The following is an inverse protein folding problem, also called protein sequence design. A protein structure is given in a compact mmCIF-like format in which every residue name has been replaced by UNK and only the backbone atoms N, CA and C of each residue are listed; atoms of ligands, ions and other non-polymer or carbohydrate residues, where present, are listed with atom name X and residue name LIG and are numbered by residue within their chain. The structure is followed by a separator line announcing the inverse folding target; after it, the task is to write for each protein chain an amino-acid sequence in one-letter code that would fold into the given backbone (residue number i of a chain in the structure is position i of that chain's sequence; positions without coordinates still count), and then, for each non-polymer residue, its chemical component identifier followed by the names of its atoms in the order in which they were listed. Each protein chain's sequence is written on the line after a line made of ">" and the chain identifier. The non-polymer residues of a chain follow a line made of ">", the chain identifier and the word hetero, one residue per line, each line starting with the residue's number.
data_IF_157948610399
#
_entry.id   IF_157948610399
#
_cell.length_a   1.000
_cell.length_b   1.000
_cell.length_c   1.000
_cell.angle_alpha   90.00
_cell.angle_beta   90.00
_cell.angle_gamma   90.00
#
_symmetry.space_group_name_H-M   'P 1'
#
loop_
_entity.id
_entity.type
_entity.pdbx_description
1 polymer ?
#
# COMPACT_ATOMS: atom_id res chain seq x y z
N UNK A 1 -15.50 -2.46 -32.69
CA UNK A 1 -14.41 -1.33 -31.67
C UNK A 1 -13.14 -2.11 -31.73
N UNK A 2 -12.47 -1.45 -32.13
CA UNK A 2 -10.91 -1.14 -33.16
C UNK A 2 -10.30 -1.30 -31.74
N UNK A 3 -9.85 -2.31 -31.18
CA UNK A 3 -8.54 -2.20 -29.63
C UNK A 3 -7.29 -2.18 -30.10
N UNK A 4 -7.03 -0.55 -29.91
CA UNK A 4 -6.18 -0.35 -30.41
C UNK A 4 -5.49 -0.49 -28.40
N UNK A 5 -4.43 -1.62 -28.26
CA UNK A 5 -3.64 -1.74 -27.37
C UNK A 5 -2.62 -1.18 -27.55
N UNK A 6 -2.40 0.55 -27.17
CA UNK A 6 -1.64 1.44 -27.28
C UNK A 6 -0.70 1.57 -25.96
N UNK A 7 0.71 0.36 -25.72
CA UNK A 7 1.43 0.09 -24.91
C UNK A 7 1.77 1.51 -24.43
N UNK A 8 1.72 2.60 -23.59
CA UNK A 8 2.01 3.80 -23.68
C UNK A 8 2.99 3.90 -22.16
N UNK A 9 4.03 4.69 -22.41
CA UNK A 9 4.99 4.87 -21.31
C UNK A 9 3.47 5.11 -20.07
N UNK A 10 4.36 4.60 -18.45
CA UNK A 10 3.21 5.11 -17.64
C UNK A 10 2.97 5.94 -17.34
N UNK A 11 1.25 6.45 -17.29
CA UNK A 11 0.93 7.99 -16.74
C UNK A 11 -0.18 7.60 -16.14
N UNK A 12 0.17 8.61 -15.49
CA UNK A 12 -1.49 8.91 -14.38
C UNK A 12 -2.46 8.91 -15.46
N UNK A 13 -3.59 7.89 -14.72
CA UNK A 13 -4.98 8.17 -16.08
C UNK A 13 -5.46 9.80 -15.71
N UNK A 14 -5.72 10.72 -16.21
CA UNK A 14 -6.79 12.19 -16.15
C UNK A 14 -7.75 11.62 -15.29
N UNK A 15 -8.55 10.50 -15.50
CA UNK A 15 -9.42 9.86 -14.49
C UNK A 15 -8.83 9.84 -13.03
N UNK A 16 -7.92 9.47 -12.95
CA UNK A 16 -7.20 9.21 -11.14
C UNK A 16 -6.71 10.31 -10.79
N UNK A 17 -6.42 11.08 -11.43
CA UNK A 17 -6.07 12.89 -11.29
C UNK A 17 -7.44 13.65 -10.77
N UNK A 18 -8.25 13.16 -11.55
CA UNK A 18 -9.63 13.67 -11.19
C UNK A 18 -10.19 13.42 -10.12
N UNK A 19 -9.98 11.78 -9.41
CA UNK A 19 -10.65 11.66 -8.32
C UNK A 19 -10.08 12.19 -7.39
N UNK A 20 -8.69 12.45 -7.52
CA UNK A 20 -8.10 12.78 -6.17
C UNK A 20 -8.04 14.15 -5.93
N UNK A 21 -8.54 15.52 -6.90
CA UNK A 21 -8.55 16.57 -6.95
C UNK A 21 -10.06 17.06 -6.98
N UNK A 22 -11.64 16.22 -7.01
CA UNK A 22 -12.78 16.58 -6.85
C UNK A 22 -13.67 15.67 -5.75
N UNK A 23 -13.04 14.44 -5.42
CA UNK A 23 -13.68 13.44 -5.07
C UNK A 23 -12.67 13.22 -3.66
N UNK A 24 -11.53 12.69 -3.71
CA UNK A 24 -10.79 12.66 -2.15
C UNK A 24 -10.34 13.66 -1.56
N UNK A 25 -9.82 14.95 -2.06
CA UNK A 25 -9.67 16.31 -1.73
C UNK A 25 -8.54 16.52 -0.43
N UNK A 26 -7.53 15.26 -1.12
CA UNK A 26 -6.93 14.98 0.82
C UNK A 26 -6.31 16.55 1.31
N UNK A 27 -6.39 16.86 2.54
CA UNK A 27 -6.20 18.05 2.94
C UNK A 27 -4.92 18.46 3.37
N UNK A 28 -3.65 17.78 3.00
CA UNK A 28 -2.18 17.62 3.49
C UNK A 28 -1.47 17.25 1.93
N UNK A 29 -2.16 16.90 1.26
CA UNK A 29 -1.02 16.68 -0.02
C UNK A 29 -1.65 17.34 -1.47
N UNK A 30 -0.91 17.70 -2.73
CA UNK A 30 -1.11 18.25 -3.88
C UNK A 30 -1.86 16.95 -4.20
N UNK A 31 -2.84 17.05 -5.18
CA UNK A 31 -3.15 15.96 -5.76
C UNK A 31 -2.58 14.97 -6.36
N UNK A 32 -1.65 15.57 -7.15
CA UNK A 32 -0.98 14.92 -7.97
C UNK A 32 0.01 13.57 -7.33
N UNK A 33 0.87 14.54 -6.49
CA UNK A 33 1.53 13.72 -5.38
C UNK A 33 1.29 12.49 -4.75
N UNK A 34 -0.63 12.83 -4.71
CA UNK A 34 -1.19 11.97 -3.49
C UNK A 34 -1.52 10.70 -4.48
N UNK A 35 -1.88 11.01 -5.45
CA UNK A 35 -2.18 9.99 -6.88
C UNK A 35 -1.07 9.26 -7.05
N UNK A 36 -0.38 9.74 -7.25
CA UNK A 36 1.59 8.81 -7.66
C UNK A 36 1.54 7.73 -6.01
N UNK A 37 1.50 8.67 -5.04
CA UNK A 37 2.45 8.10 -3.81
C UNK A 37 0.75 6.63 -3.03
N UNK A 38 -0.19 6.98 -3.84
CA UNK A 38 -1.49 6.19 -3.30
C UNK A 38 -1.26 5.01 -4.90
N UNK A 39 -0.65 4.89 -5.71
CA UNK A 39 -0.68 3.92 -6.99
C UNK A 39 0.34 3.53 -6.93
N UNK A 40 1.65 3.86 -6.41
CA UNK A 40 3.00 3.21 -6.09
C UNK A 40 2.41 2.32 -4.79
N UNK A 41 1.95 2.76 -3.81
CA UNK A 41 1.86 2.34 -2.63
C UNK A 41 0.81 0.68 -2.45
N UNK A 42 -0.30 1.22 -3.10
CA UNK A 42 -1.42 0.55 -3.25
C UNK A 42 -0.53 -0.98 -4.07
N UNK A 43 0.29 -1.37 -4.82
CA UNK A 43 1.07 -2.07 -5.69
C UNK A 43 2.04 -3.12 -4.89
N UNK A 44 2.73 -1.35 -4.42
CA UNK A 44 4.02 -2.18 -3.99
C UNK A 44 4.07 -2.71 -2.75
N UNK A 45 3.34 -1.89 -1.60
CA UNK A 45 3.22 -2.26 -0.60
C UNK A 45 2.80 -3.72 0.25
N UNK A 46 1.78 -4.15 -0.55
CA UNK A 46 1.10 -5.54 -0.24
C UNK A 46 2.18 -6.54 -1.46
N UNK A 47 2.79 -6.48 -2.26
CA UNK A 47 3.94 -7.10 -2.83
C UNK A 47 5.15 -7.91 -1.84
N UNK A 48 5.34 -6.56 -1.66
CA UNK A 48 6.30 -6.52 -0.48
C UNK A 48 6.07 -7.45 1.20
N UNK A 49 5.11 -7.31 1.41
CA UNK A 49 3.80 -8.01 2.21
C UNK A 49 3.97 -9.72 2.46
N UNK A 50 3.32 -9.65 0.99
CA UNK A 50 3.22 -11.19 0.25
C UNK A 50 4.27 -11.57 0.32
N UNK A 51 5.92 -11.39 -0.19
CA UNK A 51 7.16 -11.85 -0.50
C UNK A 51 7.49 -12.42 1.10
N UNK A 52 7.20 -11.37 2.13
CA UNK A 52 8.05 -11.00 3.61
C UNK A 52 8.95 -10.40 3.17
N UNK A 53 9.10 -9.42 2.61
CA UNK A 53 10.16 -8.37 2.65
C UNK A 53 10.06 -7.00 3.10
N UNK A 54 10.96 -6.30 4.17
CA UNK A 54 10.60 -5.49 5.18
C UNK A 54 8.95 -5.37 5.88
N UNK A 55 8.76 -6.43 6.15
CA UNK A 55 7.12 -6.43 6.51
C UNK A 55 6.19 -5.95 7.60
N UNK A 56 7.50 -5.15 8.56
CA UNK A 56 6.66 -4.85 9.32
C UNK A 56 6.50 -2.77 8.82
N UNK A 57 7.72 -2.51 7.91
CA UNK A 57 7.61 -1.32 7.22
C UNK A 57 6.50 -1.42 6.42
N UNK A 58 6.53 -2.36 5.22
CA UNK A 58 5.64 -2.59 4.52
C UNK A 58 3.68 -2.66 5.02
N UNK A 59 3.54 -3.17 6.13
CA UNK A 59 2.21 -3.41 6.85
C UNK A 59 2.35 -2.00 7.64
N UNK A 60 3.01 -1.07 8.05
CA UNK A 60 2.73 0.10 8.18
C UNK A 60 2.34 1.03 7.41
N UNK A 61 3.10 1.18 6.09
CA UNK A 61 2.78 1.90 5.12
C UNK A 61 1.54 1.08 4.68
N UNK A 62 1.08 0.17 4.64
CA UNK A 62 -0.46 -0.14 4.84
C UNK A 62 -1.82 0.49 5.18
N UNK A 63 -1.27 0.46 6.52
CA UNK A 63 -2.20 0.55 7.72
C UNK A 63 -2.13 2.15 7.26
N UNK A 64 -1.06 2.76 7.41
CA UNK A 64 -1.11 4.49 7.01
C UNK A 64 -2.21 4.84 5.92
N UNK A 65 -1.86 4.02 4.81
CA UNK A 65 -3.24 4.37 3.73
C UNK A 65 -4.39 3.66 4.20
N UNK A 66 -4.56 2.82 4.53
CA UNK A 66 -5.78 2.64 5.49
C UNK A 66 -6.47 3.48 6.22
N UNK A 67 -6.35 4.00 6.72
CA UNK A 67 -6.14 5.20 7.59
C UNK A 67 -6.87 6.62 7.17
N UNK A 68 -5.47 6.90 6.12
CA UNK A 68 -6.51 7.99 5.39
C UNK A 68 -7.70 7.68 4.57
N UNK A 69 -7.61 6.84 4.00
CA UNK A 69 -9.03 6.25 3.28
C UNK A 69 -10.02 6.07 4.25
N UNK A 70 -10.05 5.45 5.06
CA UNK A 70 -11.10 5.85 6.72
C UNK A 70 -11.31 6.84 7.19
N UNK A 71 -10.20 7.74 7.20
CA UNK A 71 -10.36 9.07 7.80
C UNK A 71 -10.96 10.57 6.48
N UNK A 72 -10.68 10.37 5.35
CA UNK A 72 -10.99 11.36 4.39
C UNK A 72 -11.35 10.71 3.14
N UNK A 73 -11.67 9.74 3.11
CA UNK A 73 -12.20 9.24 1.42
C UNK A 73 -13.74 8.25 1.93
N UNK A 74 -13.66 7.38 2.83
CA UNK A 74 -14.81 6.14 2.85
C UNK A 74 -14.97 6.13 4.48
N UNK A 75 -15.48 6.79 5.49
CA UNK A 75 -15.47 6.84 6.55
C UNK A 75 -16.82 5.62 7.13
N UNK A 76 -17.25 5.05 6.19
CA UNK A 76 -18.58 4.44 6.31
C UNK A 76 -18.20 3.09 5.80
N UNK A 77 -16.97 2.93 5.58
CA UNK A 77 -16.44 1.78 5.09
C UNK A 77 -15.55 0.97 6.89
N UNK A 78 -16.03 1.21 7.60
CA UNK A 78 -15.13 0.97 8.87
C UNK A 78 -15.39 -0.61 9.42
N UNK A 79 -16.31 -1.54 8.97
CA UNK A 79 -15.96 -2.60 9.09
C UNK A 79 -15.28 -3.40 8.09
N UNK A 80 -14.57 -2.93 7.18
CA UNK A 80 -13.20 -3.74 6.13
C UNK A 80 -12.39 -2.87 6.51
N UNK A 81 -12.31 -1.69 6.33
CA UNK A 81 -10.96 -1.27 6.87
C UNK A 81 -10.60 -1.59 8.43
N UNK A 82 -11.24 -1.80 9.41
CA UNK A 82 -10.98 -2.09 10.82
C UNK A 82 -10.54 -4.18 10.38
N UNK A 83 -10.85 -5.00 9.74
CA UNK A 83 -10.29 -6.03 9.52
C UNK A 83 -9.12 -5.59 9.28
N UNK A 84 -8.83 -5.26 7.95
CA UNK A 84 -7.50 -5.06 7.00
C UNK A 84 -6.47 -4.23 8.36
N UNK A 85 -6.80 -3.24 9.01
CA UNK A 85 -6.07 -3.00 10.34
C UNK A 85 -5.78 -3.69 11.57
N UNK A 86 -6.41 -4.69 11.92
CA UNK A 86 -6.26 -5.65 12.53
C UNK A 86 -5.21 -6.12 12.05
N UNK A 87 -5.63 -7.10 11.17
CA UNK A 87 -4.30 -7.64 10.17
C UNK A 87 -3.18 -7.39 10.60
N UNK A 88 -2.99 -5.68 9.62
CA UNK A 88 -1.61 -5.14 10.03
C UNK A 88 -1.43 -5.16 11.00
N UNK A 89 -1.80 -4.87 11.81
CA UNK A 89 -1.33 -4.21 12.97
C UNK A 89 -1.02 -5.65 14.16
N UNK A 90 -1.17 -6.94 13.66
CA UNK A 90 -0.83 -8.11 14.00
C UNK A 90 0.11 -8.17 13.30
N UNK A 91 0.11 -7.99 11.85
CA UNK A 91 1.78 -8.02 11.28
C UNK A 91 3.09 -7.33 11.37
N UNK A 92 2.73 -5.56 12.31
CA UNK A 92 3.12 -5.10 13.01
C UNK A 92 4.00 -5.33 14.32
N UNK A 93 3.14 -5.79 15.11
CA UNK A 93 3.51 -6.91 16.43
C UNK A 93 4.50 -7.81 16.72
N UNK A 94 3.99 -8.70 15.57
CA UNK A 94 4.14 -9.70 15.64
C UNK A 94 5.79 -10.41 14.22
N UNK A 95 5.71 -9.21 13.47
CA UNK A 95 6.82 -9.08 12.69
C UNK A 95 6.19 -10.45 11.77
N UNK A 96 7.67 -10.76 10.78
CA UNK A 96 7.18 -11.46 9.66
C UNK A 96 7.33 -12.95 9.77
N UNK A 97 6.49 -13.67 9.28
CA UNK A 97 6.98 -15.51 9.70
C UNK A 97 8.20 -16.06 9.24
N UNK A 98 8.19 -17.37 9.23
CA UNK A 98 9.53 -17.99 9.44
C UNK A 98 9.37 -18.46 7.70
N UNK A 99 8.54 -18.36 6.98
CA UNK A 99 8.89 -18.34 5.39
C UNK A 99 9.07 -17.00 4.73
N UNK A 100 9.59 -16.00 5.51
CA UNK A 100 9.62 -15.11 4.35
C UNK A 100 11.12 -14.42 4.33
N UNK A 101 11.27 -13.27 3.44
CA UNK A 101 12.47 -12.97 2.81
C UNK A 101 13.05 -12.54 3.61
N UNK A 102 12.34 -11.68 4.89
CA UNK A 102 13.31 -11.06 6.00
C UNK A 102 13.67 -12.03 7.12
N UNK A 103 13.19 -13.74 7.32
CA UNK A 103 13.81 -14.70 8.34
C UNK A 103 14.75 -15.65 7.47
N UNK A 104 14.56 -15.50 6.33
CA UNK A 104 16.01 -15.54 5.10
C UNK A 104 16.71 -15.34 5.46
N UNK A 105 17.09 -14.05 5.21
CA UNK A 105 18.18 -12.86 5.22
C UNK A 105 18.54 -13.08 6.62
N UNK A 106 17.84 -12.84 7.63
CA UNK A 106 18.65 -13.04 9.22
C UNK A 106 18.88 -14.62 9.39
N UNK A 107 18.34 -15.29 9.16
CA UNK A 107 18.85 -16.47 8.90
C UNK A 107 20.30 -16.63 8.49
N UNK A 108 20.48 -16.21 6.68
CA UNK A 108 22.11 -16.07 6.53
C UNK A 108 22.59 -15.62 7.27
N UNK A 109 22.56 -14.36 7.75
CA UNK A 109 23.62 -13.24 8.47
C UNK A 109 23.75 -13.85 10.12
N UNK A 110 22.87 -14.61 10.79
CA UNK A 110 22.94 -15.32 11.59
C UNK A 110 24.00 -16.86 12.01
N UNK A 111 24.03 -17.07 10.76
CA UNK A 111 25.17 -17.99 10.34
C UNK A 111 26.91 -17.72 10.20
N UNK A 112 26.94 -16.64 10.04
CA UNK A 112 28.31 -16.12 9.52
C UNK A 112 28.95 -15.42 10.68
N UNK A 113 28.27 -15.43 12.07
CA UNK A 113 28.87 -14.75 13.30
C UNK A 113 28.94 -16.15 14.49
#
# INVERSE_FOLDING_TARGET
>A
VQGEFSLGWPRLSDSALFLFQEEYALPLLPPLWAAIMATVAEHVLPILVLIGLATRFSALGLLGMTLVIQLFVYPGAYPTHGVWAAVLLYLIAKGPGKVSIDAWIARQYGRTG
#
